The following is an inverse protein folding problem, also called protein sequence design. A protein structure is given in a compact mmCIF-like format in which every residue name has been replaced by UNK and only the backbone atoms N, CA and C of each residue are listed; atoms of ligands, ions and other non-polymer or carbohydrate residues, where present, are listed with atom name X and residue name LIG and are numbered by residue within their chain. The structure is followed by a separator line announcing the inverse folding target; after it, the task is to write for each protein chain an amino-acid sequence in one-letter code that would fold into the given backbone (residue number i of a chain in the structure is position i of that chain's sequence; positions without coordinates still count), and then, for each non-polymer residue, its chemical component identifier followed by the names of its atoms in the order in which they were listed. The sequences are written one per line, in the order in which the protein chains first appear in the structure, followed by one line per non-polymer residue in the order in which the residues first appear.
data_IF_995060114227
#
_entry.id   IF_995060114227
#
_cell.length_a   1.000
_cell.length_b   1.000
_cell.length_c   1.000
_cell.angle_alpha   90.00
_cell.angle_beta   90.00
_cell.angle_gamma   90.00
#
_symmetry.space_group_name_H-M   'P 1'
#
loop_
_entity.id
_entity.type
_entity.pdbx_description
1 polymer ?
#
# COMPACT_ATOMS: atom_id res chain seq x y z
N UNK A 1 -4.18 25.41 -3.03
CA UNK A 1 -4.83 23.75 -3.52
C UNK A 1 -5.19 23.00 -2.90
N UNK A 2 -6.17 22.38 -3.99
CA UNK A 2 -7.20 21.51 -3.58
C UNK A 2 -7.39 20.24 -4.12
N UNK A 3 -7.37 19.27 -2.86
CA UNK A 3 -7.04 17.58 -3.46
C UNK A 3 -8.55 16.55 -3.32
N UNK A 4 -8.41 16.20 -4.10
CA UNK A 4 -10.16 15.50 -4.20
C UNK A 4 -9.02 14.08 -3.58
N UNK A 5 -10.01 13.88 -2.69
CA UNK A 5 -10.05 11.86 -2.22
C UNK A 5 -10.73 11.25 -1.68
N UNK A 6 -10.54 9.94 -2.02
CA UNK A 6 -11.75 9.32 -1.91
C UNK A 6 -11.10 7.46 -1.01
N UNK A 7 -11.72 6.89 -0.51
CA UNK A 7 -11.34 5.12 0.06
C UNK A 7 -11.67 5.50 1.06
N UNK A 8 -11.21 4.01 1.43
CA UNK A 8 -12.11 3.28 3.11
C UNK A 8 -11.80 4.73 3.97
N UNK A 9 -12.90 3.96 4.93
CA UNK A 9 -12.87 5.99 6.19
C UNK A 9 -11.73 5.48 6.64
N UNK A 10 -11.20 4.10 7.10
CA UNK A 10 -9.74 3.48 8.31
C UNK A 10 -8.67 4.08 7.65
N UNK A 11 -8.49 4.03 5.81
CA UNK A 11 -7.31 4.50 5.72
C UNK A 11 -7.19 6.33 5.19
N UNK A 12 -8.77 6.85 4.88
CA UNK A 12 -8.14 8.01 4.95
C UNK A 12 -7.85 8.76 6.63
N UNK A 13 -8.48 8.13 7.82
CA UNK A 13 -8.32 8.41 9.06
C UNK A 13 -6.44 7.74 9.48
N UNK A 14 -5.90 6.78 9.20
CA UNK A 14 -4.90 6.43 9.14
C UNK A 14 -3.37 7.68 8.55
N UNK A 15 -4.05 8.01 7.37
CA UNK A 15 -2.72 8.93 6.90
C UNK A 15 -3.58 10.42 7.02
N UNK A 16 -4.58 10.80 7.68
CA UNK A 16 -4.75 12.00 9.11
C UNK A 16 -5.51 12.62 7.71
N UNK A 17 -5.74 12.64 6.26
CA UNK A 17 -6.07 13.45 5.52
C UNK A 17 -7.38 14.27 5.69
N UNK A 18 -8.25 13.65 6.51
CA UNK A 18 -9.33 14.30 6.91
C UNK A 18 -9.22 15.91 7.59
N UNK A 19 -7.67 15.94 8.57
CA UNK A 19 -7.63 17.06 8.93
C UNK A 19 -7.27 18.18 8.03
N UNK A 20 -7.02 18.28 6.69
CA UNK A 20 -5.96 19.08 5.78
C UNK A 20 -7.34 19.72 5.14
N UNK A 21 -7.89 20.99 5.51
CA UNK A 21 -8.90 22.02 5.17
C UNK A 21 -8.81 21.95 3.50
N UNK A 22 -8.09 21.92 2.72
CA UNK A 22 -7.95 21.53 1.38
C UNK A 22 -8.28 20.61 0.88
N UNK A 23 -8.29 18.86 1.96
CA UNK A 23 -8.50 17.77 1.23
C UNK A 23 -9.98 17.74 1.12
N UNK A 24 -10.38 17.71 0.11
CA UNK A 24 -11.77 17.33 0.17
C UNK A 24 -12.15 15.59 -0.10
N UNK A 25 -12.99 15.21 0.63
CA UNK A 25 -13.46 13.48 0.37
C UNK A 25 -14.72 13.98 -0.06
N UNK A 26 -14.40 12.57 -1.09
CA UNK A 26 -15.75 12.29 -2.06
C UNK A 26 -15.84 10.76 -1.69
N UNK A 27 -17.00 10.65 -2.12
CA UNK A 27 -18.14 9.40 -2.67
C UNK A 27 -17.57 8.44 -3.61
N UNK A 28 -16.73 7.64 -3.88
CA UNK A 28 -17.01 6.89 -5.07
C UNK A 28 -15.51 7.57 -6.15
N UNK A 29 -15.46 7.14 -7.18
CA UNK A 29 -14.64 7.47 -8.16
C UNK A 29 -14.82 8.40 -9.29
N UNK A 30 -16.60 8.55 -9.36
CA UNK A 30 -17.21 9.51 -10.32
C UNK A 30 -16.86 10.91 -9.91
N UNK A 31 -17.00 10.71 -8.32
CA UNK A 31 -16.46 12.29 -8.35
C UNK A 31 -15.69 12.80 -8.59
N UNK A 32 -14.25 12.00 -8.65
CA UNK A 32 -13.44 13.04 -9.50
C UNK A 32 -13.41 13.62 -10.84
N UNK A 33 -14.02 12.67 -11.75
CA UNK A 33 -14.36 13.44 -13.10
C UNK A 33 -15.50 14.51 -12.89
N UNK A 34 -16.36 15.32 -11.84
CA UNK A 34 -16.72 15.96 -11.64
C UNK A 34 -15.68 17.09 -10.78
N UNK A 35 -14.86 16.35 -10.40
CA UNK A 35 -13.98 17.69 -9.84
C UNK A 35 -12.86 18.49 -10.83
N UNK A 36 -13.39 18.77 -11.92
CA UNK A 36 -12.52 19.19 -13.02
C UNK A 36 -11.20 20.24 -12.32
N UNK A 37 -11.43 20.63 -11.42
CA UNK A 37 -10.74 22.50 -10.71
C UNK A 37 -9.48 21.61 -9.75
N UNK A 38 -9.37 20.50 -9.36
CA UNK A 38 -8.49 19.97 -8.62
C UNK A 38 -7.39 19.89 -8.57
N UNK A 39 -6.23 20.16 -8.00
CA UNK A 39 -5.08 20.01 -7.97
C UNK A 39 -4.20 18.74 -8.24
N UNK A 40 -4.89 17.86 -8.01
CA UNK A 40 -4.15 16.49 -7.40
C UNK A 40 -5.65 15.29 -6.63
N UNK A 41 -5.55 14.21 -6.96
CA UNK A 41 -6.68 12.78 -6.52
C UNK A 41 -5.60 12.28 -5.51
N UNK A 42 -6.60 11.33 -4.50
CA UNK A 42 -5.68 10.08 -4.21
C UNK A 42 -7.00 9.61 -3.67
N UNK A 43 -6.88 8.83 -4.63
CA UNK A 43 -7.63 7.01 -4.57
C UNK A 43 -7.07 5.88 -3.71
N UNK A 44 -7.60 6.00 -2.79
CA UNK A 44 -7.02 4.91 -1.56
C UNK A 44 -7.89 3.57 -1.65
N UNK A 45 -8.94 3.56 -2.67
CA UNK A 45 -9.31 1.85 -2.56
C UNK A 45 -8.74 1.02 -3.32
N UNK A 46 -8.67 -0.18 -2.74
CA UNK A 46 -7.86 -1.51 -3.05
C UNK A 46 -8.11 -1.75 -4.50
N UNK A 47 -8.81 -0.98 -5.49
CA UNK A 47 -9.19 -1.16 -6.89
C UNK A 47 -8.70 -0.14 -7.56
N UNK A 48 -8.25 1.20 -7.14
CA UNK A 48 -7.83 2.34 -7.73
C UNK A 48 -7.06 1.95 -9.02
N UNK A 49 -6.72 1.03 -9.20
CA UNK A 49 -6.20 0.81 -10.56
C UNK A 49 -6.98 0.62 -11.48
N UNK A 50 -8.47 0.11 -11.37
CA UNK A 50 -9.26 -0.65 -12.03
C UNK A 50 -10.41 0.51 -12.76
N UNK A 51 -9.99 2.14 -12.56
CA UNK A 51 -10.68 3.10 -12.90
C UNK A 51 -9.62 3.97 -13.74
N UNK A 52 -10.62 4.74 -14.55
CA UNK A 52 -9.89 5.44 -15.91
C UNK A 52 -9.97 6.74 -15.28
N UNK A 53 -8.89 7.54 -14.85
CA UNK A 53 -8.76 8.74 -14.47
C UNK A 53 -8.08 9.43 -15.81
N UNK A 54 -8.97 10.93 -15.95
CA UNK A 54 -8.75 11.84 -17.19
C UNK A 54 -7.14 12.74 -16.64
N UNK A 55 -6.21 12.92 -17.83
CA UNK A 55 -4.78 13.68 -17.82
C UNK A 55 -5.11 15.18 -17.52
N UNK A 56 -4.26 15.41 -17.30
CA UNK A 56 -4.14 17.03 -16.07
C UNK A 56 -3.40 16.66 -15.46
N UNK A 57 -3.95 16.55 -13.93
CA UNK A 57 -3.41 16.32 -12.61
C UNK A 57 -2.84 15.31 -12.13
N UNK A 58 -1.79 15.23 -10.97
CA UNK A 58 -1.49 13.77 -10.48
C UNK A 58 -2.46 13.06 -9.69
N UNK A 59 -2.64 11.91 -9.86
CA UNK A 59 -3.64 11.15 -9.04
C UNK A 59 -2.75 10.08 -8.65
N UNK A 60 -2.68 9.84 -7.40
CA UNK A 60 -2.11 9.16 -6.18
C UNK A 60 -3.20 8.17 -6.38
N UNK A 61 -2.96 6.42 -6.40
CA UNK A 61 -3.79 5.50 -6.44
C UNK A 61 -2.99 4.61 -5.33
N UNK A 62 -3.32 3.80 -4.71
CA UNK A 62 -3.01 2.91 -3.82
C UNK A 62 -3.23 1.10 -4.71
N UNK A 63 -2.05 0.51 -5.02
CA UNK A 63 -2.28 -0.11 -5.72
C UNK A 63 -0.74 -1.03 -5.45
N UNK A 64 -1.07 -1.94 -4.90
CA UNK A 64 0.03 -2.64 -4.11
C UNK A 64 0.64 -3.88 -4.83
N UNK A 65 -0.32 -4.17 -5.85
CA UNK A 65 0.48 -5.82 -6.38
C UNK A 65 -0.05 -4.72 -8.34
N UNK A 66 -0.70 -4.27 -8.75
CA UNK A 66 -1.01 -4.16 -9.95
C UNK A 66 0.39 -2.89 -10.23
N UNK A 67 0.80 -2.57 -11.71
CA UNK A 67 1.83 -2.07 -11.83
C UNK A 67 0.85 -0.74 -12.91
N UNK A 68 1.30 0.53 -13.26
CA UNK A 68 0.58 1.37 -13.89
C UNK A 68 0.83 1.04 -15.62
N UNK A 69 -0.19 1.44 -16.03
CA UNK A 69 -0.26 1.02 -17.48
C UNK A 69 0.92 2.09 -18.13
N UNK A 70 1.37 1.29 -18.85
CA UNK A 70 1.98 2.14 -20.08
C UNK A 70 1.52 3.43 -20.39
N UNK A 71 2.39 4.36 -20.42
CA UNK A 71 2.32 5.50 -20.85
C UNK A 71 1.23 6.21 -20.12
N UNK A 72 0.82 6.38 -18.66
CA UNK A 72 0.24 7.16 -17.61
C UNK A 72 1.16 7.96 -17.05
N UNK A 73 1.87 9.18 -17.56
CA UNK A 73 2.37 9.65 -16.61
C UNK A 73 1.97 10.65 -15.99
N UNK A 74 0.19 10.69 -15.33
CA UNK A 74 -0.30 11.27 -14.57
C UNK A 74 -0.40 10.61 -13.70
N UNK A 75 -0.51 9.25 -13.29
CA UNK A 75 -0.41 8.17 -12.13
C UNK A 75 0.37 7.99 -11.19
N UNK A 76 0.41 7.71 -9.96
CA UNK A 76 1.36 7.29 -8.97
C UNK A 76 0.82 6.46 -7.88
N UNK A 77 1.63 5.43 -7.79
CA UNK A 77 1.41 4.55 -7.16
C UNK A 77 1.88 4.60 -5.61
N UNK A 78 1.10 3.92 -4.43
CA UNK A 78 1.72 4.12 -3.52
C UNK A 78 0.84 2.93 -2.69
N UNK A 79 1.96 2.37 -1.65
CA UNK A 79 1.23 1.45 -0.58
C UNK A 79 0.30 1.94 -0.19
N UNK A 80 -1.07 1.41 -0.12
CA UNK A 80 -2.15 1.83 0.57
C UNK A 80 -2.64 0.84 2.20
N UNK A 81 -1.74 -0.26 1.81
CA UNK A 81 -1.77 -1.20 3.44
C UNK A 81 -2.05 -0.71 4.61
N UNK A 82 -2.85 -1.40 5.09
CA UNK A 82 -3.29 -0.33 6.72
C UNK A 82 -1.52 -0.43 7.44
N UNK A 83 -1.19 0.32 7.95
CA UNK A 83 0.22 0.69 8.58
C UNK A 83 1.12 1.18 8.25
N UNK A 84 0.89 1.45 6.73
CA UNK A 84 2.03 2.15 6.00
C UNK A 84 1.27 3.53 5.49
N UNK A 85 0.25 4.41 5.88
CA UNK A 85 0.19 5.03 5.50
C UNK A 85 0.47 6.57 6.17
N UNK A 86 0.04 6.14 7.80
CA UNK A 86 0.58 7.12 8.53
C UNK A 86 2.28 7.73 8.38
N UNK A 87 2.84 7.25 7.58
CA UNK A 87 4.23 7.50 7.33
C UNK A 87 4.26 8.60 6.72
N UNK A 88 5.21 9.69 7.20
CA UNK A 88 5.87 10.50 6.75
C UNK A 88 6.44 10.54 5.56
N UNK A 89 7.14 9.47 5.08
CA UNK A 89 7.73 9.07 3.83
C UNK A 89 6.61 7.80 3.39
N UNK A 90 6.08 8.40 1.86
CA UNK A 90 5.14 7.37 1.34
C UNK A 90 6.48 7.16 -0.13
N UNK A 91 6.58 6.01 -0.37
CA UNK A 91 6.81 5.13 -1.70
C UNK A 91 5.79 5.37 -3.15
N UNK A 92 6.48 6.05 -3.93
CA UNK A 92 6.06 6.41 -5.03
C UNK A 92 6.28 5.93 -6.04
N UNK A 93 5.43 4.74 -7.17
CA UNK A 93 5.97 4.47 -8.32
C UNK A 93 5.63 5.62 -9.86
N UNK A 94 6.45 5.91 -10.56
CA UNK A 94 5.29 6.74 -11.80
C UNK A 94 6.40 7.83 -12.17
N UNK A 95 6.07 8.65 -13.45
CA UNK A 95 7.22 9.39 -13.58
C UNK A 95 7.39 10.52 -12.53
N UNK A 96 8.87 10.98 -12.17
CA UNK A 96 9.00 12.15 -11.42
C UNK A 96 8.52 13.50 -11.73
N UNK A 97 7.49 14.22 -10.70
CA UNK A 97 6.58 15.50 -10.88
C UNK A 97 6.84 16.33 -9.96
N UNK A 98 7.39 17.64 -10.19
CA UNK A 98 7.00 18.81 -8.93
C UNK A 98 6.03 18.70 -8.57
N UNK A 99 4.96 18.37 -9.13
CA UNK A 99 3.72 19.19 -8.78
C UNK A 99 3.00 18.08 -7.89
N UNK A 100 3.25 16.67 -8.33
CA UNK A 100 3.24 15.69 -7.12
C UNK A 100 3.67 15.66 -5.69
N UNK A 101 4.87 16.19 -6.31
CA UNK A 101 5.87 16.42 -4.30
C UNK A 101 5.38 17.54 -4.07
N UNK A 102 4.86 18.74 -4.63
CA UNK A 102 4.16 19.67 -3.63
C UNK A 102 2.74 19.43 -3.12
N UNK A 103 2.03 18.30 -3.63
CA UNK A 103 1.15 17.88 -3.26
C UNK A 103 1.02 16.90 -2.49
N UNK A 104 1.75 15.94 -2.22
CA UNK A 104 2.99 15.11 -0.76
C UNK A 104 2.99 16.04 0.31
N UNK A 105 3.88 17.24 -0.17
CA UNK A 105 4.41 18.24 0.91
C UNK A 105 3.03 19.08 1.58
N UNK A 106 2.22 19.68 0.81
CA UNK A 106 0.85 20.04 1.15
C UNK A 106 0.17 19.62 2.33
N UNK A 107 0.46 17.97 1.91
CA UNK A 107 -0.12 16.54 3.43
C UNK A 107 0.67 16.38 4.10
N UNK A 108 1.78 17.19 4.20
CA UNK A 108 2.95 16.65 5.40
C UNK A 108 3.30 15.27 5.07
N UNK A 109 3.27 15.07 3.70
CA UNK A 109 4.10 13.44 2.83
C UNK A 109 5.17 13.95 1.74
N UNK A 110 6.33 13.07 2.24
CA UNK A 110 7.99 13.32 1.24
C UNK A 110 7.88 11.75 0.44
N UNK A 111 7.84 12.28 -0.68
CA UNK A 111 8.29 11.18 -1.96
C UNK A 111 9.34 10.43 -1.82
N UNK A 112 8.84 9.14 -1.88
CA UNK A 112 9.93 8.57 -1.46
C UNK A 112 10.14 7.48 -3.30
N UNK A 113 10.82 8.01 -4.37
CA UNK A 113 10.88 7.47 -5.38
C UNK A 113 11.63 5.80 -5.32
N UNK A 114 10.71 4.42 -6.31
CA UNK A 114 10.77 3.55 -6.41
C UNK A 114 10.41 3.29 -7.52
N UNK A 115 10.86 2.00 -8.40
CA UNK A 115 10.42 1.43 -9.15
C UNK A 115 9.42 0.52 -9.28
N UNK A 116 8.38 1.09 -10.19
CA UNK A 116 6.95 0.45 -10.32
C UNK A 116 7.64 -0.98 -10.59
N UNK A 117 7.05 -1.50 -9.78
CA UNK A 117 7.27 -3.43 -9.83
C UNK A 117 6.11 -3.83 -8.22
N UNK A 118 5.47 -4.45 -8.12
CA UNK A 118 4.65 -5.26 -7.63
C UNK A 118 4.97 -5.65 -5.51
N UNK A 119 4.63 -5.03 -5.24
CA UNK A 119 4.92 -5.07 -3.92
C UNK A 119 6.21 -3.77 -3.88
N UNK A 120 6.05 -2.89 -4.68
CA UNK A 120 7.02 -1.33 -4.33
C UNK A 120 8.13 -1.63 -3.53
N UNK A 121 9.35 -1.41 -2.47
CA UNK A 121 9.85 -1.81 -2.03
C UNK A 121 9.23 -2.44 0.13
N UNK A 122 8.23 -1.30 0.60
CA UNK A 122 8.24 -1.99 1.92
C UNK A 122 7.19 -3.24 1.66
N UNK A 123 5.89 -3.28 1.40
CA UNK A 123 5.11 -4.09 1.16
C UNK A 123 6.19 -5.59 0.87
N UNK A 124 6.60 -5.30 -0.67
CA UNK A 124 7.67 -6.71 -0.61
C UNK A 124 8.29 -7.48 0.33
N UNK A 125 9.44 -6.43 1.24
CA UNK A 125 10.27 -6.72 2.53
C UNK A 125 9.67 -7.67 3.67
N UNK A 126 8.11 -6.50 3.51
CA UNK A 126 7.44 -6.88 4.72
C UNK A 126 6.76 -8.05 4.34
N UNK A 127 6.22 -8.34 3.12
CA UNK A 127 5.70 -10.10 2.90
C UNK A 127 6.40 -11.24 3.20
N UNK A 128 7.55 -10.78 3.20
CA UNK A 128 8.54 -11.96 3.14
C UNK A 128 9.35 -12.26 4.41
N UNK A 129 8.80 -11.25 5.03
CA UNK A 129 9.72 -11.20 6.80
C UNK A 129 8.21 -11.94 7.44
N UNK A 130 6.89 -11.31 7.04
CA UNK A 130 5.72 -12.68 7.21
C UNK A 130 5.73 -13.85 6.81
N UNK A 131 6.03 -14.35 5.57
CA UNK A 131 6.64 -15.42 5.09
C UNK A 131 7.44 -16.24 5.90
N UNK A 132 8.79 -15.28 6.30
CA UNK A 132 9.34 -16.55 7.22
C UNK A 132 8.97 -16.35 8.49
N UNK A 133 8.32 -15.94 9.23
CA UNK A 133 7.70 -15.85 10.44
C UNK A 133 6.72 -17.17 10.10
N UNK A 134 5.78 -17.39 9.09
CA UNK A 134 5.43 -18.74 8.76
C UNK A 134 5.86 -19.81 8.44
N UNK A 135 6.91 -19.67 7.90
CA UNK A 135 8.19 -20.84 8.46
C UNK A 135 8.45 -21.29 9.62
N UNK A 136 8.66 -20.40 9.85
CA UNK A 136 8.76 -20.80 11.55
C UNK A 136 8.34 -21.35 12.51
N UNK A 137 7.12 -21.35 12.50
CA UNK A 137 5.73 -21.67 12.47
C UNK A 137 5.33 -22.71 12.11
N UNK A 138 5.62 -23.53 10.96
CA UNK A 138 5.76 -24.80 10.58
C UNK A 138 6.74 -25.83 10.56
N UNK A 139 7.79 -25.12 10.96
CA UNK A 139 9.03 -26.00 11.65
C UNK A 139 9.11 -25.92 13.14
N UNK A 140 7.75 -25.68 13.59
CA UNK A 140 7.56 -25.62 14.96
C UNK A 140 8.56 -25.05 16.06
N UNK A 141 9.60 -23.90 15.10
CA UNK A 141 10.74 -22.99 15.72
C UNK A 141 9.96 -22.48 17.13
N UNK A 142 9.17 -21.62 17.44
CA UNK A 142 7.91 -20.71 18.58
C UNK A 142 6.69 -20.59 18.05
N UNK A 143 5.90 -19.97 19.16
CA UNK A 143 4.60 -19.62 18.77
C UNK A 143 4.22 -18.85 18.05
N UNK A 144 3.30 -18.07 17.55
CA UNK A 144 2.88 -16.69 16.78
C UNK A 144 3.08 -15.25 17.26
N UNK A 145 2.93 -15.98 18.87
CA UNK A 145 2.98 -14.49 20.15
C UNK A 145 4.34 -14.36 20.53
N UNK A 146 5.53 -15.67 20.91
CA UNK A 146 6.63 -15.13 20.70
C UNK A 146 7.30 -14.90 19.95
N UNK A 147 7.08 -15.04 18.62
CA UNK A 147 7.80 -14.43 17.22
C UNK A 147 7.52 -13.07 17.24
N UNK A 148 6.17 -12.71 17.64
CA UNK A 148 6.01 -11.14 17.94
C UNK A 148 6.57 -10.54 18.14
N UNK A 149 6.88 -10.95 19.63
CA UNK A 149 6.87 -10.47 20.72
C UNK A 149 8.79 -10.58 20.42
N UNK A 150 9.85 -11.62 20.39
CA UNK A 150 10.83 -11.58 19.46
C UNK A 150 11.51 -10.55 18.61
N UNK A 151 10.41 -10.26 17.77
CA UNK A 151 10.62 -9.56 16.45
C UNK A 151 10.27 -7.63 16.95
N UNK A 152 9.57 -8.11 18.12
CA UNK A 152 9.70 -6.17 18.29
C UNK A 152 10.78 -6.06 19.15
N UNK A 153 10.31 -6.60 20.22
CA UNK A 153 11.86 -6.58 21.15
C UNK A 153 13.25 -6.62 20.47
N UNK A 154 13.83 -7.19 19.67
CA UNK A 154 14.63 -7.87 19.17
C UNK A 154 15.09 -6.78 18.14
N UNK A 155 14.26 -6.38 17.05
CA UNK A 155 14.37 -5.97 15.80
C UNK A 155 14.02 -4.18 16.31
N UNK A 156 13.41 -3.92 16.75
CA UNK A 156 12.31 -2.36 16.85
C UNK A 156 11.30 -2.42 15.67
N UNK A 157 10.59 -3.29 15.59
CA UNK A 157 9.65 -3.45 14.91
C UNK A 157 8.59 -2.28 15.23
N UNK A 158 7.75 -1.87 14.87
CA UNK A 158 6.44 -1.10 15.60
C UNK A 158 5.52 -2.42 15.93
N UNK A 159 5.45 -3.53 14.82
CA UNK A 159 4.62 -4.59 14.84
C UNK A 159 5.07 -5.99 14.79
N UNK A 160 4.71 -6.72 15.39
CA UNK A 160 5.49 -8.36 14.97
C UNK A 160 4.67 -8.83 13.89
N UNK A 161 5.29 -9.93 12.90
CA UNK A 161 5.22 -10.15 11.31
C UNK A 161 3.23 -10.90 11.89
N UNK A 162 3.01 -11.30 12.57
CA UNK A 162 2.01 -11.87 12.81
C UNK A 162 0.63 -10.28 12.96
N UNK A 163 0.94 -9.55 13.62
CA UNK A 163 0.56 -8.57 14.00
C UNK A 163 0.08 -7.75 12.69
N UNK A 164 1.26 -7.72 11.77
CA UNK A 164 1.09 -7.11 10.44
C UNK A 164 0.07 -7.63 9.70
N UNK A 165 0.65 -9.25 9.92
CA UNK A 165 -0.44 -10.11 8.68
C UNK A 165 -1.90 -9.56 8.80
N UNK A 166 -2.25 -9.71 10.40
CA UNK A 166 -3.83 -9.41 10.89
C UNK A 166 -4.03 -8.15 10.48
N UNK A 167 -3.46 -6.99 10.25
CA UNK A 167 -3.94 -5.63 9.96
C UNK A 167 -3.63 -5.35 8.48
N UNK A 168 -2.75 -6.16 7.68
CA UNK A 168 -2.79 -6.00 6.56
C UNK A 168 -3.64 -6.92 5.61
N UNK A 169 -4.03 -8.19 6.30
CA UNK A 169 -4.66 -9.28 5.69
C UNK A 169 -3.67 -10.47 4.51
N UNK A 170 -3.94 -12.07 5.53
CA UNK A 170 -2.95 -12.56 4.77
C UNK A 170 -3.59 -12.91 3.53
N UNK A 171 -4.82 -12.71 3.15
CA UNK A 171 -4.79 -12.91 1.38
C UNK A 171 -4.15 -11.66 0.68
N UNK A 172 -3.73 -10.46 0.58
CA UNK A 172 -3.27 -9.44 0.47
C UNK A 172 -1.84 -9.99 0.06
N UNK A 173 -1.10 -10.28 1.54
CA UNK A 173 0.01 -10.91 1.11
C UNK A 173 0.30 -11.84 0.29
N UNK A 174 -0.11 -12.75 0.78
CA UNK A 174 -0.21 -14.51 -0.54
C UNK A 174 -0.19 -14.05 -1.60
N UNK A 175 -1.65 -13.66 -1.91
CA UNK A 175 -1.61 -13.11 -3.21
C UNK A 175 -0.26 -12.37 -4.06
N UNK A 176 0.34 -11.43 -2.91
CA UNK A 176 1.61 -10.48 -3.53
C UNK A 176 2.76 -11.65 -3.27
N UNK A 177 2.85 -11.92 -3.10
CA UNK A 177 4.21 -13.51 -2.81
C UNK A 177 3.82 -14.45 -3.97
N UNK A 178 2.74 -15.14 -4.48
CA UNK A 178 2.34 -15.44 -5.33
C UNK A 178 2.53 -14.82 -7.06
N UNK A 179 2.33 -13.85 -7.19
CA UNK A 179 2.50 -13.20 -7.60
C UNK A 179 4.25 -13.04 -8.54
N UNK A 180 4.95 -12.62 -7.51
CA UNK A 180 6.06 -12.18 -7.02
C UNK A 180 6.88 -13.86 -7.55
N UNK A 181 6.78 -14.81 -7.16
CA UNK A 181 6.86 -16.05 -7.62
C UNK A 181 6.92 -16.27 -9.05
N UNK A 182 5.92 -15.77 -9.39
CA UNK A 182 6.33 -16.17 -11.24
C UNK A 182 7.47 -16.09 -11.21
N UNK A 183 8.30 -14.89 -11.33
CA UNK A 183 9.22 -14.46 -11.85
C UNK A 183 10.58 -15.07 -10.84
N UNK A 184 10.36 -15.50 -9.60
CA UNK A 184 11.29 -16.26 -9.02
C UNK A 184 11.17 -17.14 -7.49
N UNK A 185 10.94 -18.37 -8.01
CA UNK A 185 10.39 -19.33 -6.62
C UNK A 185 11.02 -18.97 -4.70
N UNK A 186 11.76 -18.01 -4.57
CA UNK A 186 12.33 -17.08 -3.49
C UNK A 186 11.21 -16.90 -3.14
N UNK A 187 9.98 -16.26 -3.52
CA UNK A 187 8.87 -15.43 -2.92
C UNK A 187 7.75 -16.44 -2.73
N UNK A 188 7.95 -17.93 -2.99
CA UNK A 188 7.01 -18.68 -2.88
C UNK A 188 5.95 -18.68 -1.08
N UNK A 189 5.07 -18.48 -1.31
CA UNK A 189 4.39 -18.46 0.07
C UNK A 189 4.48 -19.41 0.94
N UNK A 190 4.44 -20.10 1.95
CA UNK A 190 4.85 -20.71 3.31
C UNK A 190 3.21 -21.58 2.91
N UNK A 191 3.14 -22.83 3.48
CA UNK A 191 1.66 -23.42 3.14
C UNK A 191 0.76 -22.95 3.97
N UNK A 192 1.02 -22.38 5.27
CA UNK A 192 0.11 -21.74 6.00
C UNK A 192 -0.08 -20.70 5.55
N UNK A 193 0.75 -19.76 5.10
CA UNK A 193 0.04 -18.41 4.63
C UNK A 193 -1.02 -18.61 3.24
N UNK A 194 -0.16 -19.56 2.49
CA UNK A 194 -1.05 -19.68 1.47
C UNK A 194 -2.64 -20.87 1.88
N UNK A 195 -2.57 -21.54 2.76
CA UNK A 195 -3.65 -22.26 2.85
C UNK A 195 -4.52 -21.94 3.77
N UNK A 196 -4.00 -20.60 4.75
CA UNK A 196 -5.55 -20.04 5.21
C UNK A 196 -6.31 -19.02 4.52
N UNK A 197 -6.03 -19.44 3.23
CA UNK A 197 -7.39 -19.30 2.28
C UNK A 197 -8.46 -20.33 2.49
N UNK A 198 -9.15 -20.64 4.08
CA UNK A 198 -10.05 -20.98 3.76
C UNK A 198 -11.78 -20.41 2.79
N UNK A 199 -11.99 -21.25 2.39
CA UNK A 199 -13.23 -21.59 1.32
C UNK A 199 -14.16 -20.42 1.64
N UNK A 200 -14.65 -20.05 0.31
CA UNK A 200 -15.82 -18.82 0.09
C UNK A 200 -16.68 -19.50 1.34
#
# INVERSE_FOLDING_TARGET
MKIVVCGPRLAIEECGLDSFSHCQLVEGVEAFANAGDADGFINLNDDALSFSYKAGAPVIVNSVTEVLPQGSSHLYRINGWPGFLRREGWEIAGERNEKLEEILASIGRKAVWVKDEPGLVAARVISMIINEAYFAVEDKVSSREEIDTAMKLGTGYPYGPFEWASAIGEERISKLLQLLALDNERYAPSILLAGNQSHP
#
